data_IF_618757583538
#
_entry.id   IF_618757583538
#
_cell.length_a   1.000
_cell.length_b   1.000
_cell.length_c   1.000
_cell.angle_alpha   90.00
_cell.angle_beta   90.00
_cell.angle_gamma   90.00
#
_symmetry.space_group_name_H-M   'P 1'
#
loop_
_entity.id
_entity.type
_entity.pdbx_description
1 polymer ?
#
# COMPACT_ATOMS: atom_id res chain seq x y z
N UNK A 1 -5.47 -4.91 23.00
CA UNK A 1 -4.48 -4.60 21.60
C UNK A 1 -3.99 -3.47 21.58
N UNK A 2 -2.68 -3.76 20.89
CA UNK A 2 -1.77 -2.79 20.40
C UNK A 2 -2.12 -2.25 19.20
N UNK A 3 -2.70 -0.79 19.01
CA UNK A 3 -2.94 -0.27 17.71
C UNK A 3 -1.72 0.71 17.69
N UNK A 4 -0.52 0.12 16.92
CA UNK A 4 0.88 0.76 16.76
C UNK A 4 1.33 0.29 15.32
N UNK A 5 0.49 0.22 14.40
CA UNK A 5 0.43 0.52 13.21
C UNK A 5 0.30 1.61 12.17
N UNK A 6 0.49 1.62 10.91
CA UNK A 6 0.37 3.09 10.13
C UNK A 6 0.66 2.41 8.67
N UNK A 7 -0.17 3.52 8.31
CA UNK A 7 -0.27 3.71 6.99
C UNK A 7 0.70 4.66 6.21
N UNK A 8 1.23 4.33 4.84
CA UNK A 8 2.22 5.50 4.44
C UNK A 8 2.10 5.49 2.82
N UNK A 9 2.70 6.61 2.41
CA UNK A 9 2.64 6.89 0.91
C UNK A 9 4.16 6.93 0.27
N UNK A 10 4.69 6.92 -1.13
CA UNK A 10 5.60 7.86 -1.26
C UNK A 10 5.19 8.13 -2.47
N UNK A 11 5.58 9.80 -2.75
CA UNK A 11 5.54 10.41 -3.77
C UNK A 11 6.84 11.02 -4.71
N UNK A 12 6.24 11.11 -5.62
CA UNK A 12 7.36 11.61 -6.93
C UNK A 12 7.62 13.15 -6.38
N UNK A 13 8.37 14.06 -6.76
CA UNK A 13 8.71 15.48 -6.60
C UNK A 13 7.41 16.07 -6.50
N UNK A 14 6.78 15.59 -8.03
CA UNK A 14 5.49 16.39 -8.70
C UNK A 14 4.17 15.98 -8.04
N UNK A 15 4.21 15.22 -6.79
CA UNK A 15 3.10 14.95 -6.04
C UNK A 15 2.39 13.63 -6.09
N UNK A 16 2.88 13.10 -7.62
CA UNK A 16 1.99 11.43 -8.08
C UNK A 16 2.57 10.70 -6.93
N UNK A 17 1.15 9.88 -6.68
CA UNK A 17 1.46 8.77 -5.04
C UNK A 17 2.51 7.50 -6.41
N UNK A 18 3.36 6.86 -5.92
CA UNK A 18 3.33 5.63 -6.66
C UNK A 18 3.82 4.40 -5.38
N UNK A 19 3.51 4.24 -4.60
CA UNK A 19 3.60 3.25 -3.91
C UNK A 19 2.92 3.55 -2.39
N UNK A 20 2.12 2.39 -1.92
CA UNK A 20 1.65 2.61 -0.48
C UNK A 20 1.89 1.28 0.46
N UNK A 21 2.01 1.51 1.96
CA UNK A 21 2.88 0.74 2.27
C UNK A 21 2.18 0.85 4.13
N UNK A 22 2.35 -0.29 4.69
CA UNK A 22 2.53 -0.28 5.59
C UNK A 22 3.15 -0.49 6.77
N UNK A 23 3.40 -0.05 8.11
CA UNK A 23 4.14 -0.87 8.81
C UNK A 23 3.97 -0.51 10.82
N UNK A 24 5.01 -0.80 11.35
CA UNK A 24 4.87 -1.20 12.83
C UNK A 24 5.25 0.38 13.26
N UNK A 25 4.57 0.88 13.91
CA UNK A 25 4.80 2.89 14.70
C UNK A 25 6.83 2.72 15.18
N UNK A 26 7.25 1.61 15.10
CA UNK A 26 8.73 1.84 15.88
C UNK A 26 9.49 2.82 15.20
N UNK A 27 9.65 4.22 14.93
CA UNK A 27 10.67 4.39 14.55
C UNK A 27 10.49 4.92 13.02
N UNK A 28 9.22 4.51 12.19
CA UNK A 28 8.63 4.53 11.03
C UNK A 28 9.57 3.74 10.05
N UNK A 29 10.49 3.15 10.72
CA UNK A 29 11.80 2.62 9.38
C UNK A 29 11.17 1.64 8.45
N UNK A 30 9.87 1.03 8.12
CA UNK A 30 9.36 0.42 7.03
C UNK A 30 9.01 1.57 6.33
N UNK A 31 8.30 2.91 6.29
CA UNK A 31 8.21 3.68 5.54
C UNK A 31 10.05 4.22 4.86
N UNK A 32 10.47 4.32 5.38
CA UNK A 32 11.56 4.78 5.26
C UNK A 32 13.17 3.63 3.99
N UNK A 33 12.19 2.76 4.70
CA UNK A 33 13.22 1.15 4.13
C UNK A 33 13.67 1.51 2.21
N UNK A 34 14.72 1.85 1.72
CA UNK A 34 14.91 1.57 0.29
C UNK A 34 15.64 0.23 -0.56
N UNK A 35 15.99 -0.05 0.86
CA UNK A 35 16.18 -1.90 0.57
C UNK A 35 16.03 -2.96 0.38
N UNK A 36 14.74 -2.62 0.94
CA UNK A 36 13.54 -4.32 0.86
C UNK A 36 12.54 -3.39 0.01
N UNK A 37 12.74 -3.49 -0.93
CA UNK A 37 11.96 -2.78 -2.21
C UNK A 37 12.07 -3.75 -3.58
N UNK A 38 10.72 -3.72 -3.94
CA UNK A 38 10.92 -4.65 -5.29
C UNK A 38 11.62 -3.85 -6.49
N UNK A 39 11.92 -4.01 -7.76
CA UNK A 39 13.11 -4.26 -9.00
C UNK A 39 11.76 -2.23 -9.08
N UNK A 40 10.65 -2.74 -9.39
CA UNK A 40 9.83 -1.42 -9.56
C UNK A 40 9.75 0.08 -8.62
N UNK A 41 10.15 -0.25 -7.44
CA UNK A 41 10.18 0.78 -6.46
C UNK A 41 11.47 1.00 -6.88
N UNK A 42 12.43 0.63 -6.88
CA UNK A 42 13.97 0.97 -7.00
C UNK A 42 14.14 1.62 -7.97
N UNK A 43 13.61 1.09 -9.25
CA UNK A 43 13.80 2.03 -10.57
C UNK A 43 12.83 3.23 -10.33
N UNK A 44 11.62 3.25 -9.62
CA UNK A 44 11.45 5.04 -9.57
C UNK A 44 12.06 5.42 -8.86
N UNK A 45 13.07 5.12 -8.10
CA UNK A 45 14.04 5.62 -6.76
C UNK A 45 14.84 6.12 -7.65
N UNK A 46 15.22 5.14 -8.63
CA UNK A 46 16.68 6.08 -9.33
C UNK A 46 16.23 7.03 -10.16
N UNK A 47 15.09 6.98 -11.28
CA UNK A 47 14.52 8.38 -11.53
C UNK A 47 14.30 9.45 -10.49
N UNK A 48 13.78 9.35 -9.35
CA UNK A 48 13.31 10.70 -8.56
C UNK A 48 13.85 10.38 -6.71
N UNK A 49 15.37 10.34 -6.70
CA UNK A 49 15.91 9.76 -5.25
C UNK A 49 15.18 10.87 -4.61
N UNK A 50 14.75 12.05 -4.85
CA UNK A 50 14.17 13.32 -4.01
C UNK A 50 12.85 12.98 -3.46
N UNK A 51 12.28 11.63 -3.60
CA UNK A 51 10.93 11.11 -3.08
C UNK A 51 10.50 11.75 -1.84
N UNK A 52 9.09 11.57 -1.87
CA UNK A 52 8.90 11.93 -0.40
C UNK A 52 8.29 10.98 0.35
N UNK A 53 8.28 10.63 1.48
CA UNK A 53 7.31 9.89 2.50
C UNK A 53 6.51 10.60 3.20
N UNK A 54 5.47 10.56 3.16
CA UNK A 54 4.26 11.04 4.09
C UNK A 54 3.99 9.81 4.55
N UNK A 55 3.25 10.07 6.03
CA UNK A 55 2.76 9.12 7.37
C UNK A 55 0.92 9.71 6.59
N UNK A 56 0.27 8.61 6.66
CA UNK A 56 -1.22 8.99 6.18
C UNK A 56 -2.02 8.69 7.62
N UNK A 57 -1.81 7.89 8.12
CA UNK A 57 -2.35 7.87 9.74
C UNK A 57 -1.48 7.00 10.44
N UNK A 58 -1.73 6.93 11.63
CA UNK A 58 -0.92 5.77 12.77
C UNK A 58 -2.08 5.91 13.65
N UNK A 59 -1.53 4.80 14.49
CA UNK A 59 -2.35 4.34 15.95
C UNK A 59 -3.10 3.65 15.44
N UNK A 60 -2.99 2.20 14.34
CA UNK A 60 -3.95 1.86 13.58
C UNK A 60 -3.97 -0.10 14.39
N UNK A 61 -5.11 -1.03 14.30
CA UNK A 61 -4.39 -2.34 14.45
C UNK A 61 -3.89 -2.89 13.00
N UNK A 62 -3.46 -3.80 12.82
CA UNK A 62 -3.32 -4.39 12.03
C UNK A 62 -4.11 -4.60 10.76
N UNK A 63 -5.23 -5.26 10.78
CA UNK A 63 -6.61 -5.24 10.06
C UNK A 63 -6.64 -3.83 9.62
N UNK A 64 -6.94 -2.79 10.52
CA UNK A 64 -6.84 -1.81 10.52
C UNK A 64 -6.55 -1.10 8.92
N UNK A 65 -4.96 -0.80 8.84
CA UNK A 65 -4.28 -0.56 8.59
C UNK A 65 -3.92 -1.48 6.91
N UNK A 66 -4.06 -2.93 6.66
CA UNK A 66 -4.45 -3.31 5.93
C UNK A 66 -5.85 -3.12 5.11
N UNK A 67 -6.55 -3.23 5.74
CA UNK A 67 -7.90 -2.87 5.06
C UNK A 67 -7.51 -1.20 4.29
N UNK A 68 -7.06 0.06 4.81
CA UNK A 68 -7.23 0.71 4.37
C UNK A 68 -5.82 0.67 3.12
N UNK A 69 -4.70 -0.30 3.23
CA UNK A 69 -3.98 -0.23 2.48
C UNK A 69 -4.66 -0.93 0.87
N UNK A 70 -5.20 -1.76 1.14
CA UNK A 70 -6.00 -2.23 -0.08
C UNK A 70 -7.00 -1.36 -0.53
N UNK A 71 -7.92 -0.45 0.30
CA UNK A 71 -8.64 0.96 -0.56
C UNK A 71 -7.48 1.78 -1.16
N UNK A 72 -6.43 2.22 -0.50
CA UNK A 72 -6.08 2.81 -1.40
C UNK A 72 -5.12 2.67 -2.42
N UNK A 73 -4.54 1.17 -2.50
CA UNK A 73 -4.02 0.52 -3.30
C UNK A 73 -5.10 0.08 -4.85
N UNK A 74 -6.03 0.34 -4.41
CA UNK A 74 -7.34 0.39 -5.66
C UNK A 74 -7.38 1.55 -6.24
N UNK A 75 -7.75 2.66 -5.44
CA UNK A 75 -7.79 3.54 -5.44
C UNK A 75 -6.93 4.63 -6.83
N UNK A 76 -5.64 4.28 -6.19
CA UNK A 76 -5.03 5.05 -7.08
C UNK A 76 -4.48 4.02 -8.05
N UNK A 77 -4.48 3.04 -8.25
CA UNK A 77 -3.75 1.51 -9.10
C UNK A 77 -2.44 1.30 -9.36
N UNK A 78 -2.64 0.14 -9.67
CA UNK A 78 -0.95 -0.70 -10.47
C UNK A 78 -0.67 -0.40 -11.76
N UNK A 79 0.66 -0.13 -11.41
CA UNK A 79 1.19 0.05 -13.41
C UNK A 79 1.86 -0.81 -13.45
N UNK A 80 1.70 -2.11 -13.07
CA UNK A 80 1.60 -3.77 -13.65
C UNK A 80 0.58 -3.96 -14.46
N UNK A 81 -0.41 -3.77 -13.89
CA UNK A 81 -2.08 -4.15 -13.96
C UNK A 81 -2.62 -3.13 -14.86
N UNK A 82 -1.56 -1.67 -15.10
CA UNK A 82 -1.90 -0.67 -16.07
C UNK A 82 -3.41 -0.18 -15.88
N UNK A 83 -3.35 0.02 -14.25
CA UNK A 83 -4.69 0.53 -13.63
C UNK A 83 -4.44 1.97 -13.29
N UNK A 84 -2.97 2.15 -12.85
CA UNK A 84 -2.89 3.74 -12.42
C UNK A 84 -0.83 3.51 -11.83
N UNK A 85 -0.93 4.41 -11.17
CA UNK A 85 0.11 5.16 -10.80
C UNK A 85 1.36 4.00 -9.74
N UNK A 86 0.55 3.80 -9.22
CA UNK A 86 1.52 2.82 -8.30
C UNK A 86 2.51 1.59 -8.47
N UNK A 87 3.56 1.10 -8.14
CA UNK A 87 4.12 0.52 -8.41
C UNK A 87 4.43 -0.52 -7.62
N UNK A 88 3.17 -0.61 -6.94
CA UNK A 88 2.85 -2.22 -5.34
C UNK A 88 2.33 -3.21 -6.85
N UNK A 89 2.94 -4.39 -6.32
CA UNK A 89 2.95 -5.27 -7.22
C UNK A 89 1.82 -6.22 -6.69
N UNK A 90 1.19 -5.90 -5.69
CA UNK A 90 0.09 -6.86 -5.19
C UNK A 90 -1.09 -5.77 -4.70
N UNK A 91 -2.19 -6.34 -4.10
CA UNK A 91 -3.68 -5.69 -4.07
C UNK A 91 -3.28 -5.13 -2.64
N UNK A 92 -2.63 -5.48 -1.61
CA UNK A 92 -2.64 -4.95 -0.47
C UNK A 92 -2.93 -6.58 0.95
N UNK A 93 -3.01 -6.12 1.61
CA UNK A 93 -3.56 -7.14 2.77
C UNK A 93 -2.73 -8.45 2.87
N UNK A 94 -1.69 -8.25 2.64
CA UNK A 94 -0.60 -9.44 2.64
C UNK A 94 -1.13 -9.93 4.31
N UNK A 95 -1.04 -8.95 5.10
CA UNK A 95 -0.61 -9.53 6.44
C UNK A 95 -1.56 -9.47 6.81
N UNK A 96 -2.99 -9.99 6.38
CA UNK A 96 -3.72 -10.02 6.97
C UNK A 96 -4.07 -11.76 6.54
N UNK A 97 -3.02 -12.50 6.88
CA UNK A 97 -2.66 -14.27 6.33
C UNK A 97 -3.85 -15.19 7.60
N UNK A 98 -3.84 -14.22 8.93
CA UNK A 98 -5.55 -14.88 9.48
C UNK A 98 -6.57 -14.65 9.59
N UNK A 99 -6.70 -14.00 8.67
CA UNK A 99 -7.90 -13.42 8.12
C UNK A 99 -8.90 -14.58 7.50
N UNK A 100 -10.20 -14.69 7.71
CA UNK A 100 -11.24 -15.90 7.26
C UNK A 100 -11.08 -15.75 5.66
N UNK A 101 -10.97 -16.50 5.10
CA UNK A 101 -11.02 -16.24 3.38
C UNK A 101 -12.44 -16.17 3.12
N UNK A 102 -13.64 -15.63 4.22
CA UNK A 102 -14.75 -14.96 3.78
C UNK A 102 -14.77 -13.43 3.35
N UNK A 103 -13.37 -13.10 4.53
CA UNK A 103 -13.24 -11.55 4.09
C UNK A 103 -12.19 -11.42 2.94
N UNK A 104 -11.47 -11.94 2.38
CA UNK A 104 -10.52 -11.73 1.47
C UNK A 104 -11.78 -12.07 0.17
N UNK A 105 -12.69 -13.25 -0.17
CA UNK A 105 -13.57 -13.37 -0.93
C UNK A 105 -14.66 -12.50 -1.20
N UNK A 106 -15.30 -11.75 0.43
CA UNK A 106 -15.51 -10.42 -0.29
C UNK A 106 -15.28 -9.09 -0.88
N UNK A 107 -13.94 -9.00 -0.65
CA UNK A 107 -13.09 -7.97 -1.07
C UNK A 107 -12.97 -8.54 -2.91
N UNK A 108 -12.56 -9.78 -2.96
CA UNK A 108 -12.59 -10.34 -4.40
C UNK A 108 -14.16 -9.73 -4.83
N UNK A 109 -15.01 -10.48 -4.78
CA UNK A 109 -16.52 -10.31 -5.34
C UNK A 109 -16.64 -8.69 -5.76
N UNK A 110 -16.48 -7.83 -4.21
CA UNK A 110 -16.57 -6.18 -4.52
C UNK A 110 -16.01 -6.09 -5.73
N UNK A 111 -14.94 -6.12 -5.91
CA UNK A 111 -14.10 -5.74 -6.98
C UNK A 111 -14.59 -6.52 -8.45
N UNK A 112 -14.69 -7.59 -8.25
CA UNK A 112 -15.83 -8.29 -9.70
C UNK A 112 -17.22 -7.39 -10.12
N UNK A 113 -17.74 -7.26 -8.64
CA UNK A 113 -19.17 -6.68 -8.68
C UNK A 113 -18.78 -4.68 -9.70
N UNK A 114 -18.22 -4.30 -9.53
CA UNK A 114 -17.51 -2.98 -9.87
C UNK A 114 -16.96 -3.28 -11.29
N UNK A 115 -16.46 -4.24 -11.54
CA UNK A 115 -15.53 -4.34 -12.73
C UNK A 115 -16.23 -5.20 -14.10
N UNK A 116 -17.60 -6.12 -13.47
CA UNK A 116 -18.78 -6.76 -14.40
C UNK A 116 -20.03 -5.81 -14.21
N UNK A 117 -20.24 -5.08 -15.23
CA UNK A 117 -21.34 -4.57 -15.38
C UNK A 117 -22.35 -5.40 -15.86
#
# INVERSE_FOLDING_TARGET
MENNWYIYRHLKPNGEVFYIGIGKTKNYSRAYDKYHRSKWWKNTFKKYPEYEVQILTKNLSKEEACELEIILIKHYGRKDLETGTLVNLTDGGEGLLNVSEDVRKKHSERMKGENNP
#
